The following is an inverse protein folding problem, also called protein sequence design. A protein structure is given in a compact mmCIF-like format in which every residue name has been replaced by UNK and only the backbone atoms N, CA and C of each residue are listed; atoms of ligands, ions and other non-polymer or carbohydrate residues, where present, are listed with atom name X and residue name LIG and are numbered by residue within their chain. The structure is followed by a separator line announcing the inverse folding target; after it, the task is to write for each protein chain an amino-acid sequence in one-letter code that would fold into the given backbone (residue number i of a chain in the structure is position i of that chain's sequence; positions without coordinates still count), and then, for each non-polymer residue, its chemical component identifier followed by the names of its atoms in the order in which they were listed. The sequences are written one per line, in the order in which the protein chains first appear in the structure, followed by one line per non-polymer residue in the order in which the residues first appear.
data_IF_171478495804
#
_entry.id   IF_171478495804
#
_cell.length_a   1.000
_cell.length_b   1.000
_cell.length_c   1.000
_cell.angle_alpha   90.00
_cell.angle_beta   90.00
_cell.angle_gamma   90.00
#
_symmetry.space_group_name_H-M   'P 1'
#
loop_
_entity.id
_entity.type
_entity.pdbx_description
1 polymer ?
#
# COMPACT_ATOMS: atom_id res chain seq x y z
N UNK A 1 4.93 -1.88 4.27
CA UNK A 1 5.90 -3.03 3.31
C UNK A 1 5.54 -2.71 1.65
N UNK A 2 4.04 -2.79 1.98
CA UNK A 2 3.59 -3.06 0.27
C UNK A 2 3.93 -1.35 -0.35
N UNK A 3 4.12 -0.34 0.68
CA UNK A 3 4.26 1.29 0.20
C UNK A 3 5.52 1.67 -0.43
N UNK A 4 6.20 0.93 -0.56
CA UNK A 4 7.12 0.82 -1.13
C UNK A 4 7.12 0.82 -2.93
N UNK A 5 6.12 -0.14 -3.24
CA UNK A 5 5.73 -0.47 -4.25
C UNK A 5 4.41 0.97 -5.43
N UNK A 6 4.18 1.19 -4.48
CA UNK A 6 2.52 2.81 -4.58
C UNK A 6 2.61 2.26 -6.12
N UNK A 7 3.08 3.33 -6.57
CA UNK A 7 3.01 3.29 -8.20
C UNK A 7 2.85 2.32 -9.23
N UNK A 8 3.59 1.16 -9.12
CA UNK A 8 3.67 -0.04 -9.36
C UNK A 8 2.14 -0.74 -9.13
N UNK A 9 1.54 -0.46 -8.21
CA UNK A 9 0.32 -1.57 -7.36
C UNK A 9 -0.93 0.03 -7.95
N UNK A 10 -0.45 0.52 -7.78
CA UNK A 10 -2.07 1.43 -8.79
C UNK A 10 -1.94 1.28 -9.99
N UNK A 11 -1.07 0.84 -10.85
CA UNK A 11 -0.91 0.59 -12.39
C UNK A 11 -1.21 -0.58 -12.60
N UNK A 12 -1.56 -1.49 -11.85
CA UNK A 12 -2.05 -3.07 -11.66
C UNK A 12 -3.92 -3.35 -10.74
N UNK A 13 -4.04 -2.30 -10.00
CA UNK A 13 -5.35 -1.90 -9.40
C UNK A 13 -6.69 -1.80 -10.63
N UNK A 14 -7.74 -2.01 -10.51
CA UNK A 14 -9.05 -1.74 -11.16
C UNK A 14 -9.94 -1.34 -10.18
N UNK A 15 -9.81 -1.58 -9.00
CA UNK A 15 -10.82 -0.98 -8.03
C UNK A 15 -10.39 0.53 -7.76
N UNK A 16 -9.38 1.43 -8.77
CA UNK A 16 -9.05 2.88 -8.68
C UNK A 16 -8.59 3.00 -6.97
N UNK A 17 -9.12 3.77 -6.23
CA UNK A 17 -8.35 5.09 -5.05
C UNK A 17 -9.09 3.92 -3.52
N UNK A 18 -9.84 3.01 -3.79
CA UNK A 18 -10.18 2.22 -2.87
C UNK A 18 -9.62 0.81 -3.06
N UNK A 19 -9.07 0.30 -4.33
CA UNK A 19 -8.76 -0.89 -4.16
C UNK A 19 -7.72 -1.63 -2.88
N UNK A 20 -6.72 -0.34 -2.80
CA UNK A 20 -6.05 -0.52 -1.38
C UNK A 20 -6.44 -0.77 0.08
N UNK A 21 -8.01 0.06 0.49
CA UNK A 21 -8.17 -0.51 1.38
C UNK A 21 -8.07 -1.46 1.99
N UNK A 22 -9.11 -1.73 3.03
CA UNK A 22 -9.01 -2.90 4.24
C UNK A 22 -9.32 -3.85 3.45
N UNK A 23 -8.67 -5.55 3.32
CA UNK A 23 -9.17 -6.46 2.31
C UNK A 23 -9.85 -6.40 1.16
N UNK A 24 -9.85 -5.61 0.27
CA UNK A 24 -10.19 -5.01 -0.85
C UNK A 24 -9.06 -5.65 -1.75
N UNK A 25 -9.05 -5.15 -3.03
CA UNK A 25 -8.69 -5.83 -4.39
C UNK A 25 -7.37 -6.57 -3.98
N UNK A 26 -5.90 -5.54 -3.68
CA UNK A 26 -4.99 -5.79 -3.54
C UNK A 26 -4.45 -6.74 -2.51
N UNK A 27 -4.99 -6.74 -1.10
CA UNK A 27 -5.33 -7.84 -0.08
C UNK A 27 -5.66 -8.94 -0.67
N UNK A 28 -6.59 -8.84 -1.21
CA UNK A 28 -7.63 -10.22 -1.73
C UNK A 28 -6.32 -11.20 -2.79
N UNK A 29 -6.37 -9.96 -3.64
CA UNK A 29 -5.42 -10.56 -5.12
C UNK A 29 -4.04 -11.62 -4.47
N UNK A 30 -3.47 -10.39 -3.49
CA UNK A 30 -2.14 -11.41 -2.75
C UNK A 30 -2.42 -12.64 -2.39
N UNK A 31 -4.07 -12.49 -1.27
CA UNK A 31 -3.96 -13.90 -1.20
C UNK A 31 -4.81 -15.00 -1.84
N UNK A 32 -5.18 -14.51 -2.91
CA UNK A 32 -5.58 -15.37 -3.74
C UNK A 32 -3.98 -15.71 -4.36
N UNK A 33 -3.19 -15.34 -4.78
CA UNK A 33 -1.68 -16.04 -5.66
C UNK A 33 -1.28 -16.91 -4.12
N UNK A 34 -0.98 -16.15 -2.91
CA UNK A 34 -0.53 -17.11 -1.83
C UNK A 34 -1.19 -18.53 -1.57
N UNK A 35 -2.53 -17.80 -1.13
CA UNK A 35 -3.49 -19.44 -0.04
C UNK A 35 -4.62 -18.93 -0.80
N UNK A 36 -5.30 -19.57 -2.00
CA UNK A 36 -6.47 -19.52 -2.46
C UNK A 36 -7.20 -19.96 -1.52
N UNK A 37 -6.94 -21.45 -1.04
CA UNK A 37 -7.59 -22.13 -0.39
C UNK A 37 -8.60 -21.35 1.30
N UNK A 38 -7.95 -19.76 1.38
CA UNK A 38 -8.43 -19.42 2.59
C UNK A 38 -9.39 -18.61 2.00
N UNK A 39 -9.69 -17.58 0.77
CA UNK A 39 -10.48 -17.14 0.50
C UNK A 39 -11.51 -17.45 0.05
N UNK A 40 -13.06 -17.02 0.82
CA UNK A 40 -14.05 -17.24 0.46
C UNK A 40 -14.65 -16.54 -0.93
N UNK A 41 -14.35 -16.88 -1.87
CA UNK A 41 -14.43 -16.32 -3.14
C UNK A 41 -16.34 -15.54 -3.68
N UNK A 42 -17.18 -17.46 -2.72
CA UNK A 42 -18.34 -17.04 -3.04
C UNK A 42 -19.43 -15.69 -2.12
N UNK A 43 -18.31 -15.01 -0.92
CA UNK A 43 -18.89 -14.20 -0.27
C UNK A 43 -18.05 -13.01 -0.41
N UNK A 44 -17.67 -12.82 -1.81
CA UNK A 44 -16.84 -11.44 -2.07
C UNK A 44 -17.99 -10.14 -2.66
N UNK A 45 -17.49 -9.20 -1.73
CA UNK A 45 -18.26 -8.28 -2.46
C UNK A 45 -17.56 -6.68 -2.56
N UNK A 46 -18.29 -5.88 -3.21
CA UNK A 46 -17.79 -4.69 -2.90
C UNK A 46 -18.80 -4.01 -2.10
N UNK A 47 -17.87 -3.20 -0.82
CA UNK A 47 -18.58 -2.93 0.09
C UNK A 47 -17.70 -1.97 1.00
N UNK A 48 -18.19 -1.35 1.89
CA UNK A 48 -16.84 -0.28 2.38
C UNK A 48 -16.71 1.15 1.69
N UNK A 49 -16.39 2.14 2.84
CA UNK A 49 -15.93 3.31 1.64
C UNK A 49 -15.61 3.82 2.91
N UNK A 50 -13.73 5.03 2.25
CA UNK A 50 -13.52 6.03 3.53
C UNK A 50 -14.23 6.75 2.86
N UNK A 51 -14.68 7.58 4.22
CA UNK A 51 -15.91 8.65 4.22
C UNK A 51 -15.04 9.82 3.75
N UNK A 52 -15.68 10.75 3.00
CA UNK A 52 -14.99 11.84 2.43
C UNK A 52 -15.41 12.70 3.44
N UNK A 53 -13.96 13.65 3.74
CA UNK A 53 -14.47 14.65 4.87
C UNK A 53 -13.24 15.45 4.35
N UNK A 54 -14.41 17.44 4.53
CA UNK A 54 -13.17 18.49 4.18
C UNK A 54 -12.15 18.46 5.31
N UNK A 55 -12.16 17.52 6.26
CA UNK A 55 -10.95 18.04 7.32
C UNK A 55 -9.81 16.41 6.72
N UNK A 56 -10.21 15.55 5.60
CA UNK A 56 -9.41 14.76 5.46
C UNK A 56 -7.83 14.92 5.11
N UNK A 57 -7.33 16.38 4.73
CA UNK A 57 -5.75 16.77 4.27
C UNK A 57 -5.54 17.70 6.01
N UNK A 58 -6.41 18.03 6.87
CA UNK A 58 -6.24 18.50 7.67
C UNK A 58 -5.91 17.82 9.29
N UNK A 59 -7.00 16.61 9.19
CA UNK A 59 -7.21 15.61 10.66
C UNK A 59 -7.09 14.60 10.18
N UNK A 60 -6.10 13.88 10.53
CA UNK A 60 -6.07 12.04 10.80
C UNK A 60 -7.24 11.42 11.81
N UNK A 61 -7.99 10.93 11.22
CA UNK A 61 -8.98 9.98 12.44
C UNK A 61 -8.53 8.51 12.15
N UNK A 62 -8.64 8.15 13.25
CA UNK A 62 -8.53 6.46 12.81
C UNK A 62 -10.12 6.28 12.91
N UNK A 63 -10.61 5.72 11.77
CA UNK A 63 -12.10 5.38 11.62
C UNK A 63 -12.05 3.72 12.16
N UNK A 64 -13.21 3.12 12.65
CA UNK A 64 -13.34 1.56 13.12
C UNK A 64 -13.74 1.27 11.73
N UNK A 65 -13.37 -0.16 11.40
CA UNK A 65 -13.82 -0.73 9.80
C UNK A 65 -15.55 -0.85 10.18
N UNK A 66 -16.39 -0.90 11.18
CA UNK A 66 -17.69 -1.06 11.15
C UNK A 66 -18.11 0.29 10.87
N UNK A 67 -18.04 1.50 11.11
CA UNK A 67 -17.81 2.61 10.83
C UNK A 67 -18.43 3.29 9.26
N UNK A 68 -17.24 2.21 8.43
CA UNK A 68 -17.19 2.10 6.93
C UNK A 68 -17.62 1.04 6.21
N UNK A 69 -18.12 -0.22 6.67
CA UNK A 69 -18.07 -1.32 6.10
C UNK A 69 -19.02 -2.12 7.07
N UNK A 70 -20.36 -3.05 6.49
CA UNK A 70 -21.57 -3.61 7.52
C UNK A 70 -20.24 -5.47 7.20
N UNK A 71 -19.79 -5.28 6.15
CA UNK A 71 -19.01 -6.99 6.12
C UNK A 71 -17.38 -6.51 6.62
N UNK A 72 -16.83 -5.67 7.02
CA UNK A 72 -15.21 -5.53 7.37
C UNK A 72 -14.33 -5.58 6.59
N UNK A 73 -14.68 -4.92 5.62
CA UNK A 73 -13.58 -4.92 4.66
C UNK A 73 -14.08 -3.46 3.93
N UNK A 74 -13.17 -2.67 3.61
CA UNK A 74 -13.29 -1.63 2.41
C UNK A 74 -12.26 -1.46 1.58
N UNK A 75 -13.25 -1.69 0.14
CA UNK A 75 -12.84 -1.73 -1.11
C UNK A 75 -13.96 -2.58 -1.98
N UNK A 76 -13.38 -2.69 -2.91
CA UNK A 76 -13.79 -3.84 -4.15
C UNK A 76 -13.13 -5.14 -4.27
N UNK A 77 -13.05 -6.25 -3.40
CA UNK A 77 -12.49 -7.47 -3.21
C UNK A 77 -12.98 -8.23 -4.65
N UNK A 78 -14.23 -7.63 -5.40
CA UNK A 78 -14.36 -8.44 -6.36
C UNK A 78 -13.96 -8.60 -7.49
N UNK A 79 -13.04 -7.96 -7.42
CA UNK A 79 -12.31 -7.59 -8.85
C UNK A 79 -10.75 -8.62 -8.90
N UNK A 80 -10.63 -8.72 -7.46
CA UNK A 80 -9.81 -9.78 -6.89
C UNK A 80 -8.86 -10.70 -8.18
N UNK A 81 -7.74 -10.69 -8.35
CA UNK A 81 -7.50 -12.37 -8.50
C UNK A 81 -5.90 -12.89 -8.66
N UNK A 82 -5.49 -13.44 -8.40
CA UNK A 82 -4.27 -14.23 -8.50
C UNK A 82 -3.41 -13.82 -9.08
N UNK A 83 -3.58 -13.77 -10.47
CA UNK A 83 -2.78 -13.10 -11.21
C UNK A 83 -2.55 -11.63 -11.04
N UNK A 84 -2.93 -10.97 -10.70
CA UNK A 84 -2.89 -9.85 -10.08
C UNK A 84 -2.24 -9.93 -8.57
N UNK A 85 -2.54 -10.72 -7.87
CA UNK A 85 -1.54 -11.07 -6.60
C UNK A 85 -0.22 -11.39 -7.12
N UNK A 86 0.01 -12.02 -7.92
CA UNK A 86 1.18 -12.92 -8.45
C UNK A 86 2.29 -11.14 -8.94
N UNK A 87 1.54 -10.45 -10.04
CA UNK A 87 1.95 -9.10 -10.42
C UNK A 87 2.54 -8.44 -8.91
N UNK A 88 1.04 -7.91 -8.20
CA UNK A 88 2.05 -7.23 -7.05
C UNK A 88 2.55 -7.38 -6.41
N UNK A 89 2.93 -9.01 -5.62
CA UNK A 89 3.99 -9.39 -5.19
C UNK A 89 5.31 -9.54 -5.75
N UNK A 90 5.46 -9.54 -6.92
CA UNK A 90 6.51 -9.12 -7.78
C UNK A 90 6.83 -7.69 -7.70
N UNK A 91 6.47 -6.81 -7.73
CA UNK A 91 6.39 -5.53 -7.84
C UNK A 91 6.90 -5.10 -6.19
N UNK A 92 6.05 -5.74 -5.22
CA UNK A 92 6.31 -5.05 -3.75
C UNK A 92 8.08 -5.75 -3.63
N UNK A 93 8.15 -7.16 -4.35
CA UNK A 93 9.75 -7.96 -3.25
C UNK A 93 10.97 -7.12 -4.43
N UNK A 94 10.33 -6.57 -5.48
CA UNK A 94 11.37 -5.98 -6.74
C UNK A 94 12.02 -4.52 -6.24
N UNK A 95 10.79 -3.86 -5.35
CA UNK A 95 10.95 -2.36 -4.82
C UNK A 95 11.53 -2.41 -3.34
N UNK A 96 11.55 -3.51 -2.96
CA UNK A 96 12.00 -3.88 -1.30
C UNK A 96 13.56 -4.62 -1.89
N UNK A 97 13.66 -5.17 -2.45
CA UNK A 97 15.21 -5.33 -3.13
C UNK A 97 15.90 -4.12 -3.45
N UNK A 98 15.25 -2.93 -4.03
CA UNK A 98 15.99 -1.91 -4.27
C UNK A 98 16.29 -0.81 -2.98
N UNK A 99 15.10 -1.28 -2.18
CA UNK A 99 15.11 -0.58 -0.73
C UNK A 99 16.58 -0.88 -0.26
N UNK A 100 16.83 -2.06 -0.18
CA UNK A 100 17.82 -2.89 0.77
C UNK A 100 18.96 -2.97 0.06
N UNK A 101 19.41 -2.72 -1.24
CA UNK A 101 20.39 -2.23 -1.87
C UNK A 101 21.18 -1.23 -1.65
N UNK A 102 19.70 -0.22 -1.61
CA UNK A 102 20.24 1.47 -1.40
C UNK A 102 20.91 1.71 -0.34
N UNK A 103 20.30 0.68 1.26
CA UNK A 103 20.78 0.88 2.47
C UNK A 103 21.87 0.42 2.52
N UNK A 104 22.10 -0.91 1.72
CA UNK A 104 23.62 -1.32 1.97
C UNK A 104 24.63 -0.76 1.13
N UNK A 105 24.14 0.18 0.05
CA UNK A 105 25.61 1.00 -0.60
C UNK A 105 25.29 2.53 0.35
N UNK A 106 24.57 2.76 1.80
CA UNK A 106 24.69 3.98 2.06
C UNK A 106 23.87 5.24 1.16
N UNK A 107 23.02 4.84 0.51
CA UNK A 107 21.97 5.75 -0.72
C UNK A 107 20.92 6.13 -0.45
N UNK A 108 20.28 5.55 0.62
CA UNK A 108 19.29 5.66 1.57
C UNK A 108 18.59 6.87 1.52
N UNK A 109 19.57 7.83 2.17
CA UNK A 109 18.92 9.10 2.74
C UNK A 109 19.43 9.92 1.45
N UNK A 110 20.14 9.60 0.56
CA UNK A 110 20.47 10.98 -0.42
C UNK A 110 19.09 10.54 -1.67
N UNK A 111 18.40 9.25 -1.22
CA UNK A 111 17.41 9.45 -2.27
C UNK A 111 16.11 9.44 -1.39
N UNK A 112 16.25 9.87 -0.20
CA UNK A 112 14.93 10.20 0.60
C UNK A 112 14.74 12.29 0.95
N UNK A 113 16.16 12.50 0.87
CA UNK A 113 15.78 13.61 1.61
C UNK A 113 16.84 14.11 0.25
N UNK A 114 15.85 14.88 -0.66
CA UNK A 114 16.50 15.97 -1.15
C UNK A 114 16.96 17.35 -0.30
N UNK A 115 18.32 17.91 -0.59
CA UNK A 115 19.27 18.36 0.69
C UNK A 115 18.31 19.96 0.05
N UNK A 116 17.30 20.57 1.47
CA UNK A 116 16.60 21.51 1.20
C UNK A 116 17.84 22.66 1.39
N UNK A 117 17.99 23.40 0.44
CA UNK A 117 18.83 24.42 0.41
C UNK A 117 19.28 24.82 1.51
N UNK A 118 20.43 24.56 2.26
CA UNK A 118 20.79 25.11 3.63
C UNK A 118 21.61 23.98 4.52
N UNK A 119 20.78 22.68 4.52
CA UNK A 119 21.70 21.94 4.98
C UNK A 119 23.32 20.97 4.48
N UNK A 120 24.39 21.48 4.77
CA UNK A 120 25.53 20.48 4.52
C UNK A 120 25.84 19.03 5.50
N UNK A 121 25.75 18.69 4.07
CA UNK A 121 25.98 16.93 4.51
C UNK A 121 26.88 16.28 5.93
N UNK A 122 27.54 17.81 6.26
CA UNK A 122 28.76 17.09 7.58
C UNK A 122 28.30 17.80 8.75
N UNK A 123 26.77 18.36 9.19
CA UNK A 123 26.29 18.47 10.02
C UNK A 123 25.48 17.38 10.66
N UNK A 124 24.63 16.84 9.85
CA UNK A 124 23.93 15.47 10.31
C UNK A 124 24.81 14.32 10.84
N UNK A 125 26.33 14.28 10.41
CA UNK A 125 27.48 13.18 11.05
C UNK A 125 27.47 13.78 13.39
N UNK A 126 27.37 14.84 13.32
CA UNK A 126 27.74 15.20 14.48
C UNK A 126 26.63 15.33 15.81
N UNK A 127 25.61 15.06 15.04
CA UNK A 127 24.32 15.08 16.31
C UNK A 127 24.05 13.61 16.51
N UNK A 128 24.53 13.02 15.95
CA UNK A 128 24.42 11.17 16.43
C UNK A 128 25.67 11.06 17.34
#
# INVERSE_FOLDING_TARGET
WWEVAVPQLDAIKEAGPTGSGHAGEMETSLMLALRPDLVLTDRLHADGFWPESEYRDRVTRFMRIDEGSERGHVGDPTVASAEKGERMLSAIVDSLIEVVEDILADRLWSRLIEPSAGFARGELRRSL
#
